data_IF_080486098566
#
_entry.id   IF_080486098566
#
_cell.length_a   1.000
_cell.length_b   1.000
_cell.length_c   1.000
_cell.angle_alpha   90.00
_cell.angle_beta   90.00
_cell.angle_gamma   90.00
#
_symmetry.space_group_name_H-M   'P 1'
#
loop_
_entity.id
_entity.type
_entity.pdbx_description
1 polymer ?
#
# COMPACT_ATOMS: atom_id res chain seq x y z
N UNK A 1 -28.64 4.10 5.47
CA UNK A 1 -28.12 3.37 6.70
C UNK A 1 -26.15 4.02 6.19
N UNK A 2 -25.81 3.14 5.79
CA UNK A 2 -23.78 4.08 5.76
C UNK A 2 -23.65 4.65 4.57
N UNK A 3 -24.62 4.91 3.86
CA UNK A 3 -24.10 5.87 2.45
C UNK A 3 -23.73 7.21 2.86
N UNK A 4 -24.13 7.67 4.01
CA UNK A 4 -23.16 8.74 4.87
C UNK A 4 -22.31 8.84 5.36
N UNK A 5 -21.70 7.99 5.22
CA UNK A 5 -20.89 7.58 6.52
C UNK A 5 -19.38 7.06 5.76
N UNK A 6 -18.94 8.00 6.36
CA UNK A 6 -16.63 7.29 5.82
C UNK A 6 -16.37 6.39 6.21
N UNK A 7 -15.76 5.26 5.54
CA UNK A 7 -15.40 4.36 5.19
C UNK A 7 -13.71 4.50 5.74
N UNK A 8 -12.93 3.45 6.01
CA UNK A 8 -11.49 3.57 5.91
C UNK A 8 -10.77 2.31 5.85
N UNK A 9 -9.78 2.76 5.15
CA UNK A 9 -9.20 1.26 4.93
C UNK A 9 -8.02 0.53 6.23
N UNK A 10 -8.20 -0.92 6.14
CA UNK A 10 -7.71 -1.31 7.82
C UNK A 10 -7.31 -2.48 6.84
N UNK A 11 -5.66 -3.34 7.64
CA UNK A 11 -4.87 -3.82 7.39
C UNK A 11 -4.51 -4.57 8.51
N UNK A 12 -4.53 -5.96 8.48
CA UNK A 12 -3.74 -6.86 9.64
C UNK A 12 -2.68 -6.95 9.73
N UNK A 13 -1.75 -6.73 10.76
CA UNK A 13 -0.43 -7.11 10.71
C UNK A 13 0.17 -7.35 12.23
N UNK A 14 1.67 -8.41 12.14
CA UNK A 14 1.82 -8.98 13.16
C UNK A 14 2.72 -8.08 14.64
N UNK A 15 2.76 -6.94 13.87
CA UNK A 15 4.35 -6.65 14.63
C UNK A 15 3.65 -4.85 14.83
N UNK A 16 3.30 -3.90 15.74
CA UNK A 16 2.90 -2.76 15.52
C UNK A 16 4.01 -1.96 15.02
N UNK A 17 5.41 -2.04 15.95
CA UNK A 17 6.52 -1.01 15.78
C UNK A 17 6.87 -1.13 14.19
N UNK A 18 7.05 -2.58 13.38
CA UNK A 18 8.12 -2.98 12.32
C UNK A 18 6.53 -2.24 10.74
N UNK A 19 5.04 -2.92 11.08
CA UNK A 19 4.30 -1.84 10.26
C UNK A 19 4.39 0.05 10.83
N UNK A 20 4.49 0.15 11.48
CA UNK A 20 4.43 1.63 11.77
C UNK A 20 5.91 2.36 11.30
N UNK A 21 6.70 1.72 11.01
CA UNK A 21 8.49 1.77 10.93
C UNK A 21 8.21 1.67 9.10
N UNK A 22 7.36 0.54 8.72
CA UNK A 22 7.14 0.68 7.06
C UNK A 22 6.14 1.57 6.79
N UNK A 23 5.32 1.70 7.38
CA UNK A 23 4.60 2.60 6.76
C UNK A 23 4.52 3.75 7.42
N UNK A 24 5.08 4.53 7.92
CA UNK A 24 5.42 5.94 8.14
C UNK A 24 6.49 6.71 7.62
N UNK A 25 7.76 5.29 7.87
CA UNK A 25 9.37 5.60 6.83
C UNK A 25 9.54 5.41 5.69
N UNK A 26 9.13 4.13 5.66
CA UNK A 26 9.34 3.53 3.97
C UNK A 26 8.47 4.32 3.11
N UNK A 27 6.80 4.29 3.20
CA UNK A 27 5.50 4.66 2.75
C UNK A 27 5.71 6.65 2.88
N UNK A 28 5.88 6.71 3.86
CA UNK A 28 6.35 8.56 4.07
C UNK A 28 4.76 8.60 4.62
N UNK A 29 4.08 7.95 4.94
CA UNK A 29 2.71 7.75 5.70
C UNK A 29 2.76 8.93 7.09
N UNK A 30 2.03 10.13 7.08
CA UNK A 30 2.06 10.62 8.57
C UNK A 30 0.93 9.79 9.61
N UNK A 31 1.28 9.72 10.73
CA UNK A 31 0.67 9.29 11.73
C UNK A 31 -0.22 10.56 12.13
N UNK A 32 -1.58 9.46 12.19
CA UNK A 32 -2.41 10.77 12.68
C UNK A 32 -2.67 11.04 13.99
N UNK A 33 -2.88 12.64 14.16
CA UNK A 33 -2.52 13.24 15.24
C UNK A 33 -3.65 12.80 16.48
N UNK A 34 -4.83 11.88 16.44
CA UNK A 34 -4.93 11.11 17.39
C UNK A 34 -5.03 9.34 17.32
N UNK A 35 -4.19 8.90 16.87
CA UNK A 35 -3.58 7.36 16.79
C UNK A 35 -3.32 7.06 18.12
N UNK A 36 -3.80 6.13 18.25
CA UNK A 36 -2.74 4.99 19.61
C UNK A 36 -2.13 4.21 19.18
N UNK A 37 -1.04 3.10 19.95
CA UNK A 37 -0.52 2.32 19.59
C UNK A 37 -1.26 0.95 19.08
N UNK A 38 -2.18 0.12 18.82
CA UNK A 38 -3.13 -0.45 18.61
C UNK A 38 -4.23 -0.76 18.73
N UNK A 39 -4.89 -0.13 17.58
CA UNK A 39 -4.42 0.36 16.22
C UNK A 39 -3.46 1.39 16.14
N UNK A 40 -3.04 1.80 15.30
CA UNK A 40 -2.19 2.84 14.89
C UNK A 40 -2.47 3.13 13.67
N UNK A 41 -3.06 4.76 13.18
CA UNK A 41 -3.62 4.84 12.20
C UNK A 41 -3.12 6.34 11.59
N UNK A 42 -2.83 6.16 10.53
CA UNK A 42 -2.23 7.31 9.43
C UNK A 42 -3.13 7.95 8.95
N UNK A 43 -2.85 9.02 8.50
CA UNK A 43 -3.32 9.90 7.20
C UNK A 43 -2.58 9.62 5.89
N UNK A 44 -3.21 9.78 5.10
CA UNK A 44 -2.65 8.93 3.39
C UNK A 44 -3.72 9.82 2.44
N UNK A 45 -3.07 10.95 1.86
CA UNK A 45 -3.87 12.07 1.39
C UNK A 45 -5.21 12.16 2.25
N UNK A 46 -6.47 12.25 2.04
CA UNK A 46 -7.78 12.95 2.76
C UNK A 46 -8.39 11.48 3.15
N UNK A 47 -7.69 10.40 3.79
CA UNK A 47 -8.03 9.26 4.01
C UNK A 47 -7.63 8.97 5.13
N UNK A 48 -7.87 7.85 5.76
CA UNK A 48 -7.35 7.10 7.07
C UNK A 48 -6.95 5.54 6.57
N UNK A 49 -5.41 5.22 7.33
CA UNK A 49 -5.22 3.89 7.20
C UNK A 49 -5.27 3.15 8.70
N UNK A 50 -6.08 2.15 8.82
CA UNK A 50 -5.85 1.94 10.15
C UNK A 50 -5.02 0.37 9.45
N UNK A 51 -4.35 0.55 10.86
CA UNK A 51 -3.33 -0.70 11.25
C UNK A 51 -3.53 -1.27 12.49
N UNK A 52 -3.83 -2.56 12.56
CA UNK A 52 -3.97 -3.57 13.81
C UNK A 52 -3.33 -4.70 13.71
N UNK A 53 -3.35 -5.24 15.20
CA UNK A 53 -2.35 -6.65 15.35
C UNK A 53 -3.47 -7.86 15.26
N UNK A 54 -3.23 -8.65 14.22
CA UNK A 54 -4.05 -9.76 14.25
C UNK A 54 -3.15 -11.19 13.81
N UNK A 55 -3.47 -12.20 14.33
CA UNK A 55 -2.74 -13.43 13.93
C UNK A 55 -2.87 -13.77 12.39
N UNK A 56 -4.17 -13.28 11.88
CA UNK A 56 -4.59 -13.60 10.68
C UNK A 56 -4.07 -12.55 9.55
N UNK A 57 -2.78 -11.90 9.80
CA UNK A 57 -2.22 -10.68 9.50
C UNK A 57 -1.22 -11.81 7.61
N UNK A 58 -1.57 -10.95 6.79
CA UNK A 58 -0.77 -12.30 5.56
C UNK A 58 -1.53 -13.20 4.82
N UNK A 59 -2.66 -13.47 5.62
CA UNK A 59 -3.21 -14.61 4.69
C UNK A 59 -4.14 -14.30 3.67
N UNK A 60 -4.52 -13.02 3.33
CA UNK A 60 -5.31 -12.31 2.28
C UNK A 60 -4.37 -12.45 1.17
N UNK A 61 -4.78 -13.07 0.05
CA UNK A 61 -4.18 -13.01 -0.67
C UNK A 61 -4.52 -12.36 -2.15
N UNK A 62 -5.47 -11.50 -2.23
CA UNK A 62 -5.80 -10.53 -3.10
C UNK A 62 -5.18 -9.21 -2.48
N UNK A 63 -5.74 -8.09 -3.56
CA UNK A 63 -4.54 -6.49 -2.87
C UNK A 63 -5.70 -5.94 -1.67
N UNK A 64 -4.73 -5.50 -0.79
CA UNK A 64 -5.82 -5.14 0.41
C UNK A 64 -5.45 -3.03 0.08
N UNK A 65 -4.42 -2.94 -0.70
CA UNK A 65 -4.83 -1.10 -0.69
C UNK A 65 -4.16 -0.86 -2.08
N UNK A 66 -4.87 0.04 -2.57
CA UNK A 66 -4.39 0.78 -3.64
C UNK A 66 -4.27 2.47 -3.60
N UNK A 67 -3.35 3.43 -4.05
CA UNK A 67 -3.04 4.08 -4.22
C UNK A 67 -3.16 4.21 -6.20
N UNK A 68 -3.96 5.68 -6.36
CA UNK A 68 -3.75 6.00 -7.51
C UNK A 68 -2.53 7.35 -7.68
N UNK A 69 -1.38 7.30 -7.69
CA UNK A 69 -0.77 8.35 -8.02
C UNK A 69 -0.26 9.07 -9.55
N UNK A 70 -0.91 8.52 -10.29
CA UNK A 70 -0.88 9.24 -11.85
C UNK A 70 0.27 9.00 -12.56
N UNK A 71 0.85 10.56 -12.93
CA UNK A 71 2.13 10.10 -14.16
C UNK A 71 3.38 10.20 -13.25
N UNK A 72 3.14 10.04 -11.53
CA UNK A 72 4.25 9.76 -11.01
C UNK A 72 4.64 8.09 -10.59
N UNK A 73 4.02 7.52 -10.81
CA UNK A 73 4.50 5.86 -10.84
C UNK A 73 6.23 5.67 -11.26
N UNK A 74 6.82 5.76 -11.81
CA UNK A 74 7.84 5.54 -11.94
C UNK A 74 8.67 6.35 -10.90
N UNK A 75 8.71 7.66 -10.85
CA UNK A 75 9.38 8.04 -9.62
C UNK A 75 9.11 7.47 -8.22
N UNK A 76 8.24 7.30 -7.84
CA UNK A 76 7.39 6.19 -6.86
C UNK A 76 8.12 4.93 -6.79
N UNK A 77 7.81 4.49 -7.64
CA UNK A 77 8.48 2.94 -7.11
C UNK A 77 10.17 2.88 -7.44
N UNK A 78 11.05 3.56 -7.96
CA UNK A 78 12.40 4.19 -7.64
C UNK A 78 12.32 4.27 -6.38
N UNK A 79 12.28 5.71 -6.05
CA UNK A 79 12.13 5.98 -4.37
C UNK A 79 11.68 4.51 -3.67
N UNK A 80 10.94 4.01 -3.58
CA UNK A 80 10.54 3.19 -2.80
C UNK A 80 11.43 1.43 -3.19
N UNK A 81 12.01 1.41 -4.40
CA UNK A 81 12.98 0.26 -4.48
C UNK A 81 14.36 0.79 -3.67
N UNK A 82 14.71 2.01 -4.18
CA UNK A 82 15.60 2.94 -3.10
C UNK A 82 15.95 2.57 -1.43
N UNK A 83 14.83 2.25 -1.35
CA UNK A 83 14.37 2.03 0.05
C UNK A 83 14.00 0.57 1.02
N UNK A 84 14.44 -0.32 -0.47
CA UNK A 84 14.60 -1.53 0.26
C UNK A 84 12.69 -2.69 -0.19
N UNK A 85 12.09 -1.48 -0.93
CA UNK A 85 10.56 -2.51 -1.64
C UNK A 85 11.19 -3.26 -2.39
N UNK A 86 10.66 -4.63 -2.32
CA UNK A 86 10.50 -5.41 -3.80
C UNK A 86 9.10 -5.67 -4.28
N UNK A 87 9.51 -5.33 -5.33
CA UNK A 87 8.04 -5.41 -6.37
C UNK A 87 7.91 -6.53 -7.12
N UNK A 88 6.53 -7.38 -7.03
CA UNK A 88 6.04 -7.96 -7.29
C UNK A 88 6.28 -8.11 -9.05
N UNK A 89 6.21 -9.25 -9.46
CA UNK A 89 6.14 -9.46 -10.90
C UNK A 89 5.39 -10.57 -11.30
N UNK A 90 3.85 -10.08 -11.95
CA UNK A 90 2.94 -10.75 -12.25
C UNK A 90 2.96 -11.07 -13.86
N UNK A 91 2.25 -12.12 -14.38
CA UNK A 91 2.02 -12.77 -15.48
C UNK A 91 0.66 -12.53 -15.93
N UNK A 92 0.82 -11.19 -16.25
CA UNK A 92 -0.49 -10.88 -17.19
C UNK A 92 -0.77 -10.47 -18.46
N UNK A 93 -1.77 -10.44 -19.12
CA UNK A 93 -2.07 -10.96 -20.20
C UNK A 93 -1.97 -9.83 -20.74
N UNK A 94 -1.70 -9.59 -22.09
CA UNK A 94 -1.56 -8.62 -22.50
C UNK A 94 -0.40 -7.11 -22.30
N UNK A 95 0.26 -7.84 -21.13
CA UNK A 95 1.20 -6.61 -20.12
C UNK A 95 2.62 -7.00 -20.57
N UNK A 96 3.09 -5.54 -20.69
CA UNK A 96 4.81 -5.77 -20.63
C UNK A 96 5.10 -4.93 -19.23
N UNK A 97 6.04 -5.85 -18.73
CA UNK A 97 6.64 -5.77 -17.54
C UNK A 97 8.32 -4.93 -17.33
N UNK A 98 8.67 -3.71 -16.84
CA UNK A 98 9.98 -3.46 -17.34
C UNK A 98 10.07 -2.73 -15.49
N UNK A 99 11.15 -3.13 -14.86
CA UNK A 99 11.75 -2.20 -13.45
C UNK A 99 10.62 -1.87 -12.70
N UNK A 100 9.44 -3.11 -12.23
CA UNK A 100 8.37 -3.63 -11.20
C UNK A 100 7.41 -2.82 -11.76
N UNK A 101 7.24 -2.48 -12.74
CA UNK A 101 6.00 -1.55 -13.35
C UNK A 101 5.18 -2.56 -14.28
N UNK A 102 3.78 -2.94 -14.76
CA UNK A 102 3.51 -3.94 -15.60
C UNK A 102 2.59 -2.59 -16.62
N UNK A 103 2.57 -2.61 -17.71
CA UNK A 103 2.32 -1.92 -18.98
C UNK A 103 1.20 -2.56 -19.56
N UNK A 104 -0.33 -2.05 -19.35
CA UNK A 104 -1.84 -2.36 -20.31
C UNK A 104 -1.83 -1.14 -20.88
N UNK A 105 -1.61 -0.85 -22.31
CA UNK A 105 -1.63 0.69 -22.80
C UNK A 105 -0.70 2.14 -22.10
N UNK A 106 -1.91 2.56 -21.79
CA UNK A 106 -1.32 3.84 -21.11
C UNK A 106 -1.24 3.26 -19.84
N UNK A 107 -1.80 2.91 -18.94
CA UNK A 107 -1.87 1.97 -18.18
C UNK A 107 -0.73 1.65 -17.35
N UNK A 108 -0.62 1.87 -15.78
CA UNK A 108 0.79 1.31 -15.41
C UNK A 108 0.24 1.20 -14.04
N UNK A 109 1.44 -0.55 -13.46
CA UNK A 109 0.73 -0.92 -12.27
C UNK A 109 1.80 -1.32 -11.47
N UNK A 110 1.69 -1.31 -10.35
CA UNK A 110 3.01 -1.92 -9.68
C UNK A 110 2.38 -2.78 -7.94
N UNK A 111 3.01 -3.65 -7.72
CA UNK A 111 2.52 -4.25 -6.77
C UNK A 111 3.68 -4.95 -5.64
N UNK A 112 3.52 -4.76 -4.09
CA UNK A 112 4.31 -4.68 -3.37
C UNK A 112 3.49 -5.29 -2.41
N UNK A 113 4.41 -5.63 -1.42
CA UNK A 113 4.20 -6.40 -0.10
C UNK A 113 4.47 -5.54 1.00
N UNK A 114 4.01 -5.54 2.36
CA UNK A 114 3.98 -4.87 3.50
C UNK A 114 5.11 -6.33 3.99
N UNK A 115 5.25 -5.83 5.96
CA UNK A 115 6.17 -6.97 6.17
C UNK A 115 5.21 -7.97 6.25
N UNK A 116 4.45 -8.29 6.48
CA UNK A 116 2.99 -9.09 6.71
C UNK A 116 2.79 -9.84 5.40
N UNK A 117 3.23 -9.29 4.58
CA UNK A 117 2.94 -9.92 3.05
C UNK A 117 1.61 -9.74 2.33
N UNK A 118 1.08 -8.31 3.29
CA UNK A 118 -0.14 -8.10 2.69
C UNK A 118 -0.16 -7.41 1.62
N UNK A 119 -1.05 -7.58 0.14
CA UNK A 119 -0.64 -7.03 -1.19
C UNK A 119 -0.72 -5.60 -1.31
N UNK A 120 -0.08 -4.95 -1.91
CA UNK A 120 -0.13 -3.45 -1.93
C UNK A 120 -0.12 -3.03 -3.49
N UNK A 121 -0.34 -2.33 -3.72
CA UNK A 121 -1.11 -1.84 -5.07
C UNK A 121 -1.12 0.14 -5.40
N UNK A 122 -0.04 0.07 -6.32
CA UNK A 122 0.03 1.54 -6.59
C UNK A 122 -0.31 1.45 -8.45
N UNK A 123 -1.00 2.46 -9.08
CA UNK A 123 -1.19 2.61 -10.75
C UNK A 123 -1.52 4.55 -10.80
N UNK A 124 -1.46 4.05 -12.32
CA UNK A 124 -1.15 5.65 -12.70
C UNK A 124 -2.71 5.83 -13.14
N UNK A 125 -3.62 5.44 -12.38
CA UNK A 125 -5.00 6.37 -11.53
C UNK A 125 -4.79 7.66 -10.77
N UNK A 126 -5.79 8.11 -10.59
CA UNK A 126 -5.66 9.42 -10.03
C UNK A 126 -6.91 9.30 -8.93
#
# INVERSE_FOLDING_TARGET
>A
MLKARNSAAIVAVKDIARSRAFYGETLGLNLAPDSGDDPTVFQTGDTRLIVYVSEFAGTNKANALVWGVGEEIESIVRDLAAKGVTFERYDLPEATYADGIHRMGDFRAAWFKDPDGNILHINSGS
#
